data_IF_489512553501
#
_entry.id   IF_489512553501
#
_cell.length_a   1.000
_cell.length_b   1.000
_cell.length_c   1.000
_cell.angle_alpha   90.00
_cell.angle_beta   90.00
_cell.angle_gamma   90.00
#
_symmetry.space_group_name_H-M   'P 1'
#
loop_
_entity.id
_entity.type
_entity.pdbx_description
1 polymer ?
#
# COMPACT_ATOMS: atom_id res chain seq x y z
N UNK A 1 0.96 7.57 -0.25
CA UNK A 1 1.35 6.67 1.50
C UNK A 1 0.86 6.94 2.33
N UNK A 2 0.42 8.58 2.61
CA UNK A 2 0.15 9.05 3.74
C UNK A 2 -1.58 9.44 4.18
N UNK A 3 -2.20 8.50 3.22
CA UNK A 3 -3.35 8.52 2.91
C UNK A 3 -4.23 7.00 3.00
N UNK A 4 -2.94 6.52 3.68
CA UNK A 4 -3.49 5.17 3.70
C UNK A 4 -3.53 4.72 5.28
N UNK A 5 -4.16 4.05 5.56
CA UNK A 5 -4.41 3.45 7.09
C UNK A 5 -3.15 3.23 7.40
N UNK A 6 -2.32 3.17 8.89
CA UNK A 6 -1.42 3.14 9.59
C UNK A 6 -0.63 1.49 8.90
N UNK A 7 -1.82 0.68 9.33
CA UNK A 7 -1.35 -0.87 9.20
C UNK A 7 -1.52 -1.36 7.77
N UNK A 8 -2.17 -0.93 6.65
CA UNK A 8 -1.93 -0.84 5.25
C UNK A 8 -0.45 0.02 4.85
N UNK A 9 -0.02 0.81 5.11
CA UNK A 9 1.02 1.79 4.87
C UNK A 9 2.52 1.08 5.22
N UNK A 10 1.78 0.75 6.68
CA UNK A 10 3.59 0.17 7.12
C UNK A 10 3.68 -1.46 6.41
N UNK A 11 2.76 -2.14 6.27
CA UNK A 11 2.96 -3.63 5.25
C UNK A 11 3.61 -3.13 4.27
N UNK A 12 3.49 -2.51 3.28
CA UNK A 12 3.52 -1.92 1.61
C UNK A 12 4.89 -1.34 1.75
N UNK A 13 5.46 -0.55 2.93
CA UNK A 13 6.72 -0.09 3.38
C UNK A 13 7.84 -0.82 3.70
N UNK A 14 7.38 -2.18 4.18
CA UNK A 14 7.94 -3.10 4.47
C UNK A 14 8.17 -4.03 3.50
N UNK A 15 7.44 -4.11 2.63
CA UNK A 15 7.66 -4.90 1.72
C UNK A 15 8.28 -4.65 0.57
N UNK A 16 8.02 -3.44 -0.26
CA UNK A 16 7.88 -2.72 -1.26
C UNK A 16 9.64 -1.71 -1.17
N UNK A 17 9.59 -1.02 -0.33
CA UNK A 17 10.53 -0.15 0.07
C UNK A 17 11.68 -0.78 0.98
N UNK A 18 11.22 -1.81 1.43
CA UNK A 18 12.75 -2.52 2.69
C UNK A 18 12.79 -3.82 2.50
N UNK A 19 12.24 -4.70 0.98
CA UNK A 19 12.36 -5.97 0.43
C UNK A 19 12.56 -6.86 1.27
N UNK A 20 11.89 -6.19 2.18
CA UNK A 20 11.29 -7.20 3.59
C UNK A 20 10.34 -8.92 3.24
N UNK A 21 10.90 -9.91 3.03
CA UNK A 21 9.34 -10.92 2.63
C UNK A 21 8.01 -10.87 3.60
N UNK A 22 7.36 -11.67 3.08
CA UNK A 22 5.83 -11.31 4.05
C UNK A 22 6.34 -12.44 5.16
N UNK A 23 6.76 -13.58 5.56
CA UNK A 23 7.39 -14.33 6.52
C UNK A 23 8.36 -13.08 7.68
N UNK A 24 9.08 -12.03 7.56
CA UNK A 24 10.02 -11.61 8.11
C UNK A 24 9.18 -10.75 8.72
N UNK A 25 8.09 -10.34 7.57
CA UNK A 25 6.81 -8.98 8.65
C UNK A 25 6.36 -9.22 9.35
N UNK A 26 5.31 -10.73 9.19
CA UNK A 26 4.97 -11.35 10.18
C UNK A 26 5.71 -11.64 11.22
N UNK A 27 6.70 -12.23 11.54
CA UNK A 27 7.30 -12.04 12.54
C UNK A 27 8.15 -10.77 13.07
N UNK A 28 7.90 -9.73 12.45
CA UNK A 28 8.51 -8.65 13.51
C UNK A 28 7.16 -7.53 13.70
N UNK A 29 6.38 -7.41 13.01
CA UNK A 29 4.95 -7.32 13.61
C UNK A 29 4.51 -8.02 14.43
N UNK A 30 4.35 -8.92 14.92
CA UNK A 30 4.18 -10.21 15.36
C UNK A 30 2.51 -10.56 15.12
N UNK A 31 2.13 -10.94 13.92
CA UNK A 31 1.17 -10.99 12.90
C UNK A 31 1.11 -12.47 12.34
N UNK A 32 0.00 -12.70 12.26
CA UNK A 32 -0.42 -14.24 10.82
C UNK A 32 0.07 -13.24 9.43
N UNK A 33 0.65 -14.09 8.98
CA UNK A 33 1.13 -13.91 7.20
C UNK A 33 0.13 -13.69 6.84
N UNK A 34 -0.92 -14.77 6.92
CA UNK A 34 -2.51 -14.56 6.29
C UNK A 34 -3.07 -12.89 6.27
N UNK A 35 -2.94 -11.66 7.55
CA UNK A 35 -3.08 -10.63 7.91
C UNK A 35 -1.64 -9.47 7.29
N UNK A 36 -0.88 -10.02 6.90
CA UNK A 36 0.06 -9.38 6.39
C UNK A 36 -0.21 -9.18 4.56
N UNK A 37 -0.59 -10.76 4.01
CA UNK A 37 -1.32 -10.28 2.79
C UNK A 37 -2.67 -9.83 2.78
N UNK A 38 -3.21 -9.95 3.74
CA UNK A 38 -4.34 -9.07 3.60
C UNK A 38 -4.48 -7.20 3.84
N UNK A 39 -3.14 -7.13 4.60
CA UNK A 39 -2.61 -5.86 4.70
C UNK A 39 -2.21 -4.89 3.10
N UNK A 40 -1.28 -5.67 2.94
CA UNK A 40 -0.97 -5.30 1.33
C UNK A 40 -1.88 -5.50 0.47
N UNK A 41 -2.77 -6.43 0.26
CA UNK A 41 -3.98 -6.53 -0.45
C UNK A 41 -4.56 -5.06 -0.75
N UNK A 42 -5.47 -5.02 0.23
CA UNK A 42 -6.34 -3.60 0.99
C UNK A 42 -5.47 -2.42 0.60
N UNK A 43 -4.17 -2.26 0.55
CA UNK A 43 -3.21 -1.13 0.63
C UNK A 43 -3.02 -1.05 -0.72
N UNK A 44 -2.56 -2.15 -1.89
CA UNK A 44 -2.68 -2.24 -3.21
C UNK A 44 -3.53 -1.37 -3.80
N UNK A 45 -5.11 -1.61 -3.60
CA UNK A 45 -6.24 -1.44 -4.02
C UNK A 45 -6.72 -0.05 -3.68
N UNK A 46 -6.43 0.12 -2.58
CA UNK A 46 -6.92 1.84 -2.21
C UNK A 46 -5.61 2.70 -2.96
N UNK A 47 -4.51 2.53 -3.00
CA UNK A 47 -3.51 2.82 -3.70
C UNK A 47 -3.94 3.20 -5.17
N UNK A 48 -4.26 1.92 -5.33
CA UNK A 48 -4.82 1.97 -7.54
C UNK A 48 -5.96 2.95 -7.19
N UNK A 49 -6.75 3.20 -6.23
CA UNK A 49 -8.15 4.04 -6.46
C UNK A 49 -7.50 5.06 -6.01
N UNK A 50 -6.34 5.61 -5.41
CA UNK A 50 -6.07 7.06 -5.33
C UNK A 50 -5.12 7.59 -6.76
N UNK A 51 -4.50 6.74 -7.57
CA UNK A 51 -3.71 7.10 -8.51
C UNK A 51 -4.95 6.84 -9.45
N UNK A 52 -5.93 6.15 -9.96
CA UNK A 52 -7.24 5.95 -10.95
C UNK A 52 -7.84 7.89 -10.65
N UNK A 53 -8.12 8.19 -9.69
CA UNK A 53 -8.53 9.55 -9.29
C UNK A 53 -7.74 10.65 -9.56
N UNK A 54 -6.14 10.67 -9.87
CA UNK A 54 -5.00 11.38 -10.22
C UNK A 54 -4.94 11.53 -11.82
N UNK A 55 -5.71 10.30 -12.61
CA UNK A 55 -5.52 10.62 -14.11
C UNK A 55 -6.63 11.14 -14.68
N UNK A 56 -7.65 11.43 -14.35
CA UNK A 56 -9.14 12.30 -14.79
C UNK A 56 -8.33 13.57 -14.33
N UNK A 57 -7.98 14.45 -14.29
CA UNK A 57 -7.67 16.20 -14.44
C UNK A 57 -6.71 16.43 -14.68
N UNK A 58 -6.25 15.56 -15.75
CA UNK A 58 -4.93 16.54 -16.85
C UNK A 58 -5.19 16.15 -18.26
N UNK A 59 -6.52 17.25 -18.29
CA UNK A 59 -7.38 17.02 -19.77
C UNK A 59 -7.70 18.86 -19.39
N UNK A 60 -7.20 20.32 -18.72
CA UNK A 60 -7.10 21.53 -19.38
C UNK A 60 -6.23 22.05 -20.11
N UNK A 61 -7.15 22.30 -20.93
CA UNK A 61 -6.44 22.64 -22.22
C UNK A 61 -6.25 23.86 -22.25
N UNK A 62 -5.06 24.29 -21.80
CA UNK A 62 -3.85 25.82 -21.53
C UNK A 62 -3.40 26.27 -23.13
N UNK A 63 -4.02 26.66 -24.35
CA UNK A 63 -3.74 27.63 -24.91
C UNK A 63 -5.34 27.87 -25.93
#
# INVERSE_FOLDING_TARGET
LKHLPHTQREALVLFYLADLSIEAIASQLDIPTGTVKARLSRGRTALAAQLKITTDEEGVDHA
#
